data_IF_950071189520
#
_entry.id   IF_950071189520
#
_cell.length_a   1.000
_cell.length_b   1.000
_cell.length_c   1.000
_cell.angle_alpha   90.00
_cell.angle_beta   90.00
_cell.angle_gamma   90.00
#
_symmetry.space_group_name_H-M   'P 1'
#
loop_
_entity.id
_entity.type
_entity.pdbx_description
1 polymer ?
#
# COMPACT_ATOMS: atom_id res chain seq x y z
N UNK A 1 52.08 41.12 -37.91
CA UNK A 1 50.71 41.75 -38.02
C UNK A 1 50.24 41.31 -39.03
N UNK A 2 49.28 40.46 -38.92
CA UNK A 2 48.70 39.33 -40.19
C UNK A 2 47.17 39.18 -39.90
N UNK A 3 46.53 40.37 -41.25
CA UNK A 3 45.00 40.28 -40.83
C UNK A 3 44.63 39.20 -42.26
N UNK A 4 43.75 38.19 -41.76
CA UNK A 4 42.64 37.39 -42.81
C UNK A 4 42.32 38.21 -43.39
N UNK A 5 41.87 37.43 -44.23
CA UNK A 5 40.61 37.86 -44.87
C UNK A 5 38.74 37.28 -44.70
N UNK A 6 38.17 38.57 -44.84
CA UNK A 6 36.42 38.49 -44.82
C UNK A 6 36.29 37.12 -46.11
N UNK A 7 35.03 36.15 -45.61
CA UNK A 7 34.64 35.19 -46.44
C UNK A 7 32.91 35.47 -45.51
N UNK A 8 32.12 35.82 -46.88
CA UNK A 8 30.35 35.83 -46.24
C UNK A 8 29.45 35.37 -46.96
N UNK A 9 29.09 34.36 -45.76
CA UNK A 9 28.08 33.50 -46.06
C UNK A 9 26.40 33.65 -45.32
N UNK A 10 25.31 33.22 -45.44
CA UNK A 10 23.98 34.03 -44.75
C UNK A 10 23.75 33.11 -43.86
N UNK A 11 22.93 34.32 -42.96
CA UNK A 11 22.02 34.12 -41.98
C UNK A 11 21.01 32.77 -41.83
N UNK A 12 21.45 32.02 -40.99
CA UNK A 12 20.03 31.02 -40.18
C UNK A 12 19.32 31.36 -38.97
N UNK A 13 19.12 32.12 -38.66
CA UNK A 13 18.20 32.61 -37.64
C UNK A 13 17.39 31.47 -37.02
N UNK A 14 17.56 30.33 -36.35
CA UNK A 14 16.49 29.54 -35.68
C UNK A 14 15.41 30.23 -34.94
N UNK A 15 14.29 30.15 -35.57
CA UNK A 15 13.02 30.82 -34.82
C UNK A 15 12.67 30.43 -33.33
N UNK A 16 12.80 31.06 -32.13
CA UNK A 16 12.31 30.89 -31.07
C UNK A 16 10.79 29.90 -31.20
N UNK A 17 10.83 29.00 -30.48
CA UNK A 17 9.67 28.30 -30.37
C UNK A 17 8.70 28.65 -29.31
N UNK A 18 7.86 29.48 -30.44
CA UNK A 18 6.23 29.80 -29.90
C UNK A 18 6.00 29.03 -29.15
N UNK A 19 5.62 29.74 -27.73
CA UNK A 19 4.89 29.10 -26.35
C UNK A 19 3.20 29.10 -27.17
N UNK A 20 2.86 27.72 -27.45
CA UNK A 20 1.41 27.83 -27.53
C UNK A 20 0.51 26.95 -26.36
N UNK A 21 -0.48 26.97 -25.84
CA UNK A 21 -0.80 26.56 -24.57
C UNK A 21 -0.99 27.27 -23.60
N UNK A 22 -1.53 28.30 -22.99
CA UNK A 22 -2.25 28.88 -22.32
C UNK A 22 -3.28 27.67 -21.69
N UNK A 23 -3.54 27.37 -20.10
CA UNK A 23 -4.43 26.79 -19.68
C UNK A 23 -6.05 27.82 -19.83
N UNK A 24 -6.78 27.69 -20.32
CA UNK A 24 -7.97 27.63 -20.46
C UNK A 24 -8.50 26.99 -19.51
N UNK A 25 -9.09 27.78 -18.25
CA UNK A 25 -9.89 26.94 -17.18
C UNK A 25 -11.17 26.59 -18.03
N UNK A 26 -11.95 25.45 -17.36
CA UNK A 26 -12.72 24.40 -18.37
C UNK A 26 -13.95 25.73 -17.93
N UNK A 27 -14.46 26.45 -18.66
CA UNK A 27 -16.04 27.29 -18.45
C UNK A 27 -17.27 26.45 -18.25
N UNK A 28 -17.65 26.41 -16.98
CA UNK A 28 -19.14 25.87 -16.52
C UNK A 28 -20.16 26.36 -17.43
N UNK A 29 -20.89 25.28 -17.53
CA UNK A 29 -21.81 25.55 -18.23
C UNK A 29 -22.71 26.62 -17.13
N UNK A 30 -23.34 27.25 -17.82
CA UNK A 30 -24.25 28.25 -17.09
C UNK A 30 -25.62 27.46 -17.38
N UNK A 31 -26.32 26.53 -16.39
CA UNK A 31 -27.55 26.26 -16.51
C UNK A 31 -28.49 27.29 -15.52
N UNK A 32 -29.08 28.34 -16.46
CA UNK A 32 -30.40 28.61 -16.48
C UNK A 32 -31.49 27.39 -15.56
N UNK A 33 -31.91 27.72 -14.87
CA UNK A 33 -32.79 26.24 -13.91
C UNK A 33 -33.30 27.01 -12.81
N UNK A 34 -34.71 27.60 -12.51
CA UNK A 34 -35.23 28.16 -11.59
C UNK A 34 -35.11 26.86 -10.41
N UNK A 35 -35.07 27.65 -8.92
CA UNK A 35 -35.31 26.97 -7.65
C UNK A 35 -36.23 26.53 -7.50
N UNK A 36 -36.30 24.92 -7.43
CA UNK A 36 -38.31 24.50 -6.44
C UNK A 36 -37.59 25.11 -5.27
N UNK A 37 -39.11 25.95 -4.63
CA UNK A 37 -39.17 26.07 -2.91
C UNK A 37 -39.35 24.83 -2.35
N UNK A 38 -38.50 25.16 -1.36
CA UNK A 38 -37.92 24.63 -0.05
C UNK A 38 -39.41 23.78 0.56
N UNK A 39 -39.72 22.71 1.17
CA UNK A 39 -40.59 22.16 1.39
C UNK A 39 -40.66 22.87 3.33
N UNK A 40 -41.67 23.35 3.66
CA UNK A 40 -41.85 24.07 5.08
C UNK A 40 -42.67 22.85 5.96
N UNK A 41 -41.51 23.45 6.77
CA UNK A 41 -41.23 22.65 8.29
C UNK A 41 -42.66 22.71 9.17
N UNK A 42 -43.37 22.05 9.83
CA UNK A 42 -44.67 22.44 10.44
C UNK A 42 -44.28 22.71 11.77
N UNK A 43 -44.46 24.02 11.68
CA UNK A 43 -44.22 24.95 13.69
C UNK A 43 -45.76 24.27 14.48
N UNK A 44 -45.25 23.35 15.56
CA UNK A 44 -46.32 22.85 15.99
C UNK A 44 -46.23 23.84 17.48
N UNK A 45 -46.94 24.91 17.35
CA UNK A 45 -47.13 25.62 18.67
C UNK A 45 -47.27 25.10 19.87
N UNK A 46 -47.04 25.72 21.14
CA UNK A 46 -46.60 25.66 22.63
C UNK A 46 -48.45 26.08 22.68
N UNK A 47 -48.14 24.97 24.47
CA UNK A 47 -49.15 25.55 25.01
C UNK A 47 -48.76 24.89 26.66
N UNK A 48 -48.73 26.02 27.52
CA UNK A 48 -47.76 25.73 28.88
C UNK A 48 -49.27 26.32 29.81
N UNK A 49 -49.59 25.16 30.38
CA UNK A 49 -50.82 25.31 31.24
C UNK A 49 -49.67 25.80 32.81
N UNK A 50 -49.96 27.06 33.36
CA UNK A 50 -49.75 27.74 34.69
C UNK A 50 -49.58 26.52 35.67
N UNK A 51 -48.85 26.89 36.79
CA UNK A 51 -48.68 26.46 38.32
C UNK A 51 -49.57 26.96 39.00
N UNK A 52 -50.65 26.00 40.06
CA UNK A 52 -51.16 26.34 40.82
C UNK A 52 -50.50 26.35 42.27
N UNK A 53 -50.85 27.33 43.74
CA UNK A 53 -49.81 27.70 44.47
C UNK A 53 -49.99 26.22 45.64
N UNK A 54 -48.80 27.04 46.37
CA UNK A 54 -48.61 26.18 47.49
C UNK A 54 -49.41 26.34 49.08
N UNK A 55 -49.59 25.20 49.23
CA UNK A 55 -50.47 25.52 51.12
C UNK A 55 -51.76 24.49 51.11
N UNK A 56 -50.96 23.58 52.11
CA UNK A 56 -52.27 23.42 53.01
C UNK A 56 -51.93 21.57 53.73
N UNK A 57 -51.69 21.76 55.56
CA UNK A 57 -51.78 20.49 55.82
C UNK A 57 -52.65 19.75 55.72
N UNK A 58 -52.79 18.32 55.88
CA UNK A 58 -53.38 17.43 57.00
C UNK A 58 -53.53 15.62 56.35
N UNK A 59 -53.20 15.20 57.71
CA UNK A 59 -53.59 14.34 57.99
C UNK A 59 -53.33 12.59 57.59
N UNK A 60 -52.04 11.76 57.38
CA UNK A 60 -52.37 10.54 58.10
C UNK A 60 -52.63 9.59 57.12
N UNK A 61 -51.78 8.63 56.76
CA UNK A 61 -51.64 7.31 56.03
C UNK A 61 -50.16 6.55 56.32
N UNK A 62 -50.07 5.40 57.35
CA UNK A 62 -48.24 5.06 57.28
C UNK A 62 -48.23 4.28 56.32
N UNK A 63 -47.03 4.71 55.50
CA UNK A 63 -45.96 4.21 54.26
C UNK A 63 -45.75 3.05 54.67
N UNK A 64 -45.91 1.95 53.41
CA UNK A 64 -44.77 1.01 53.27
C UNK A 64 -44.04 0.85 53.44
N UNK A 65 -42.60 -0.09 53.73
CA UNK A 65 -41.40 0.70 54.08
C UNK A 65 -40.76 0.20 52.76
N UNK A 66 -40.53 0.99 51.82
CA UNK A 66 -39.46 0.99 50.73
C UNK A 66 -38.38 -0.05 51.06
N UNK A 67 -38.23 -0.85 50.48
CA UNK A 67 -36.95 -2.06 50.33
C UNK A 67 -35.91 -0.96 49.85
N UNK A 68 -34.84 -0.99 50.74
CA UNK A 68 -33.35 -0.48 50.17
C UNK A 68 -32.32 -1.42 49.62
N UNK A 69 -32.69 -1.57 48.31
CA UNK A 69 -31.80 -1.77 47.41
C UNK A 69 -30.70 -1.28 47.72
N UNK A 70 -29.60 -2.52 48.54
CA UNK A 70 -28.16 -1.93 49.14
C UNK A 70 -27.65 -1.66 47.74
N UNK A 71 -26.49 -0.60 47.54
CA UNK A 71 -26.09 0.19 46.44
C UNK A 71 -24.72 -1.39 46.14
N UNK A 72 -24.21 -1.49 47.17
CA UNK A 72 -23.23 -2.66 46.89
C UNK A 72 -23.75 -4.11 46.05
N UNK A 73 -24.86 -4.36 45.64
CA UNK A 73 -25.43 -5.16 44.56
C UNK A 73 -25.19 -4.92 43.03
N UNK A 74 -25.85 -3.47 42.89
CA UNK A 74 -25.48 -2.39 41.87
C UNK A 74 -23.89 -2.18 42.19
N UNK A 75 -23.27 -2.19 42.47
CA UNK A 75 -21.57 -2.14 42.76
C UNK A 75 -21.03 -3.38 41.96
N UNK A 76 -21.75 -4.39 42.52
CA UNK A 76 -21.21 -5.92 42.13
C UNK A 76 -21.65 -6.01 40.68
N UNK A 77 -22.52 -5.94 40.44
CA UNK A 77 -23.50 -6.09 38.83
C UNK A 77 -22.46 -5.14 37.79
N UNK A 78 -22.22 -4.18 38.35
CA UNK A 78 -21.40 -3.20 37.59
C UNK A 78 -20.16 -3.70 37.56
N UNK A 79 -19.38 -4.37 38.86
CA UNK A 79 -18.19 -4.73 38.53
C UNK A 79 -18.14 -5.90 37.68
N UNK A 80 -18.82 -6.84 37.48
CA UNK A 80 -19.20 -8.00 37.17
C UNK A 80 -19.26 -7.99 35.31
N UNK A 81 -19.98 -6.77 35.45
CA UNK A 81 -20.15 -6.50 33.77
C UNK A 81 -18.90 -5.73 33.22
N UNK A 82 -18.39 -5.10 33.90
CA UNK A 82 -17.36 -4.45 33.51
C UNK A 82 -15.84 -5.48 33.51
N UNK A 83 -16.03 -6.40 34.07
CA UNK A 83 -15.32 -7.37 34.16
C UNK A 83 -15.60 -8.86 33.30
N UNK A 84 -16.62 -8.75 32.80
CA UNK A 84 -17.32 -9.54 31.90
C UNK A 84 -16.77 -9.52 30.62
N UNK A 85 -16.96 -7.62 30.33
CA UNK A 85 -16.50 -6.67 28.73
C UNK A 85 -15.07 -6.30 28.77
N UNK A 86 -14.14 -6.53 30.47
CA UNK A 86 -12.85 -6.53 29.78
C UNK A 86 -12.20 -7.89 29.77
N UNK A 87 -12.48 -8.62 30.72
CA UNK A 87 -12.50 -10.04 30.29
C UNK A 87 -12.67 -10.95 29.05
N UNK A 88 -13.98 -11.51 29.18
CA UNK A 88 -15.02 -11.86 28.01
C UNK A 88 -14.29 -11.18 26.56
N UNK A 89 -15.12 -10.28 26.53
CA UNK A 89 -14.73 -8.84 25.05
C UNK A 89 -13.51 -9.06 24.87
N UNK A 90 -12.41 -8.73 25.16
CA UNK A 90 -10.64 -8.68 25.46
C UNK A 90 -10.41 -10.21 24.92
N UNK A 91 -10.94 -11.23 25.34
CA UNK A 91 -10.64 -12.61 24.66
C UNK A 91 -10.83 -13.14 23.74
N UNK A 92 -12.23 -12.60 23.25
CA UNK A 92 -13.23 -13.24 21.94
C UNK A 92 -12.22 -11.57 20.71
N UNK A 93 -11.71 -10.79 21.30
CA UNK A 93 -11.60 -10.17 20.14
C UNK A 93 -10.08 -10.13 20.02
N UNK A 94 -9.35 -10.21 21.32
CA UNK A 94 -7.96 -10.70 21.40
C UNK A 94 -7.17 -12.27 20.56
N UNK A 95 -8.14 -13.19 20.25
CA UNK A 95 -8.14 -14.33 19.69
C UNK A 95 -8.51 -14.19 18.07
N UNK A 96 -9.68 -13.34 17.89
CA UNK A 96 -10.03 -12.76 16.41
C UNK A 96 -9.39 -12.13 15.65
N UNK A 97 -8.55 -10.87 16.63
CA UNK A 97 -8.10 -9.50 16.16
C UNK A 97 -6.23 -9.68 16.46
N UNK A 98 -5.94 -11.26 16.87
CA UNK A 98 -4.43 -11.16 17.76
C UNK A 98 -3.73 -11.45 16.30
N UNK A 99 -4.11 -12.47 15.51
CA UNK A 99 -3.58 -12.60 14.09
C UNK A 99 -3.23 -11.94 13.25
N UNK A 100 -4.54 -10.96 13.21
CA UNK A 100 -4.78 -9.33 11.89
C UNK A 100 -3.64 -8.17 13.26
N UNK A 101 -3.55 -8.08 14.15
CA UNK A 101 -2.83 -7.36 14.76
C UNK A 101 -1.40 -7.61 14.66
N UNK A 102 -0.67 -8.66 14.92
CA UNK A 102 -0.14 -9.42 14.45
C UNK A 102 1.47 -9.56 13.27
N UNK A 103 -0.09 -9.70 12.42
CA UNK A 103 0.30 -9.59 10.74
C UNK A 103 0.54 -8.18 10.48
N UNK A 104 -0.28 -7.24 11.06
CA UNK A 104 -0.22 -5.86 10.73
C UNK A 104 1.20 -5.10 11.44
N UNK A 105 1.57 -5.85 12.57
CA UNK A 105 2.44 -5.23 13.40
C UNK A 105 4.27 -5.90 12.61
N UNK A 106 3.58 -7.14 12.17
CA UNK A 106 4.93 -7.90 11.14
C UNK A 106 5.06 -6.95 9.36
N UNK A 107 3.88 -6.49 9.08
CA UNK A 107 3.96 -6.01 8.15
C UNK A 107 4.75 -4.02 7.99
N UNK A 108 4.30 -4.40 9.24
CA UNK A 108 5.02 -2.38 9.56
C UNK A 108 6.34 -2.35 9.99
N UNK A 109 7.20 -3.99 9.91
CA UNK A 109 8.57 -3.87 10.28
C UNK A 109 8.98 -4.65 9.05
N UNK A 110 8.38 -5.42 7.97
CA UNK A 110 8.95 -5.56 6.46
C UNK A 110 9.68 -4.74 5.82
N UNK A 111 10.98 -5.22 5.56
CA UNK A 111 11.44 -4.22 5.12
C UNK A 111 12.43 -4.79 3.56
N UNK A 112 12.30 -4.28 2.41
CA UNK A 112 13.15 -4.86 1.51
C UNK A 112 14.50 -3.95 1.47
N UNK A 113 15.64 -5.12 1.14
CA UNK A 113 17.03 -4.33 0.98
C UNK A 113 17.52 -4.73 -0.13
N UNK A 114 18.62 -4.17 -0.76
CA UNK A 114 19.68 -4.41 -1.57
C UNK A 114 20.86 -5.49 -0.62
N UNK A 115 21.04 -6.58 -0.36
CA UNK A 115 22.21 -6.97 0.34
C UNK A 115 23.47 -6.63 -0.51
N UNK A 116 24.38 -7.14 -0.01
CA UNK A 116 25.88 -6.84 -0.50
C UNK A 116 26.08 -8.00 -1.85
N UNK A 117 25.40 -8.84 -1.71
CA UNK A 117 25.58 -10.29 -2.02
C UNK A 117 24.19 -10.67 -2.61
N UNK A 118 23.69 -11.56 -3.59
CA UNK A 118 22.09 -12.15 -3.75
C UNK A 118 22.60 -13.62 -3.80
N UNK A 119 22.25 -15.11 -2.84
CA UNK A 119 22.27 -16.32 -3.45
C UNK A 119 23.91 -16.34 -4.10
N UNK A 120 25.01 -15.80 -3.32
CA UNK A 120 26.35 -15.66 -3.46
C UNK A 120 26.77 -15.13 -4.73
N UNK A 121 25.58 -14.34 -5.18
CA UNK A 121 26.11 -13.30 -6.67
C UNK A 121 26.75 -12.09 -6.46
N UNK A 122 27.69 -11.22 -6.46
CA UNK A 122 27.88 -9.86 -5.93
C UNK A 122 27.35 -8.99 -6.70
N UNK A 123 26.97 -7.78 -6.26
CA UNK A 123 25.97 -6.80 -7.08
C UNK A 123 26.96 -6.12 -8.17
N UNK A 124 26.11 -6.18 -8.86
CA UNK A 124 26.35 -5.45 -10.37
C UNK A 124 27.25 -4.22 -10.54
N UNK A 125 28.51 -3.55 -10.83
CA UNK A 125 28.86 -2.91 -11.30
C UNK A 125 29.15 -1.41 -12.58
N UNK A 126 28.39 -2.55 -13.62
CA UNK A 126 28.15 -1.88 -15.06
C UNK A 126 27.84 -0.79 -14.84
N UNK A 127 27.40 0.32 -15.39
CA UNK A 127 27.01 1.23 -15.64
C UNK A 127 25.23 1.33 -15.83
N UNK A 128 25.80 1.08 -16.73
CA UNK A 128 24.54 0.61 -18.03
C UNK A 128 23.34 0.37 -17.11
N UNK A 129 23.38 -1.34 -16.43
CA UNK A 129 22.53 -1.98 -15.51
C UNK A 129 22.53 -1.09 -13.77
N UNK A 130 22.94 -0.64 -13.55
CA UNK A 130 23.08 0.64 -12.25
C UNK A 130 21.91 1.68 -12.69
N UNK A 131 22.12 2.27 -13.88
CA UNK A 131 20.88 2.92 -14.23
C UNK A 131 19.58 2.64 -14.45
N UNK A 132 19.84 1.43 -14.84
CA UNK A 132 18.35 0.48 -15.28
C UNK A 132 18.02 0.54 -13.77
N UNK A 133 18.71 0.11 -13.09
CA UNK A 133 18.41 -0.11 -11.72
C UNK A 133 17.75 1.02 -10.98
N UNK A 134 18.55 2.15 -11.31
CA UNK A 134 17.73 3.60 -10.48
C UNK A 134 16.46 4.02 -11.03
N UNK A 135 16.33 4.16 -12.11
CA UNK A 135 15.08 3.87 -12.65
C UNK A 135 14.01 3.19 -12.45
N UNK A 136 14.16 1.46 -12.43
CA UNK A 136 13.17 1.44 -12.04
C UNK A 136 12.47 1.14 -10.11
N UNK A 137 13.54 1.93 -9.71
CA UNK A 137 13.10 2.48 -8.15
C UNK A 137 12.40 3.18 -8.54
N UNK A 138 12.80 4.29 -9.20
CA UNK A 138 12.00 5.49 -9.52
C UNK A 138 10.50 5.28 -9.89
N UNK A 139 10.91 4.64 -10.95
CA UNK A 139 9.27 4.02 -11.37
C UNK A 139 8.64 3.32 -10.36
N UNK A 140 8.98 2.89 -9.39
CA UNK A 140 8.02 1.93 -8.49
C UNK A 140 7.70 3.17 -7.49
N UNK A 141 8.68 4.05 -7.04
CA UNK A 141 8.70 5.03 -6.38
C UNK A 141 7.51 5.83 -5.88
N UNK A 142 7.02 6.10 -7.69
CA UNK A 142 6.08 7.05 -8.05
C UNK A 142 4.70 6.42 -8.13
N UNK A 143 4.41 5.06 -7.93
CA UNK A 143 3.34 4.63 -8.13
C UNK A 143 3.39 3.93 -6.70
N UNK A 144 3.87 3.60 -5.77
CA UNK A 144 3.62 3.78 -4.37
C UNK A 144 4.34 4.57 -3.25
N UNK A 145 2.88 5.67 -3.61
CA UNK A 145 3.50 6.95 -2.28
C UNK A 145 3.54 6.41 -0.90
N UNK A 146 3.11 5.11 -0.58
CA UNK A 146 3.80 5.01 1.02
C UNK A 146 4.36 3.87 1.10
N UNK A 147 5.41 3.93 0.30
CA UNK A 147 6.76 3.11 0.60
C UNK A 147 7.52 3.53 1.86
N UNK A 148 7.66 2.64 2.24
CA UNK A 148 8.95 2.48 3.47
C UNK A 148 10.26 2.22 3.10
N UNK A 149 10.51 1.50 2.16
CA UNK A 149 11.46 1.20 1.70
C UNK A 149 11.31 0.90 0.03
N UNK A 150 12.70 0.92 -0.33
CA UNK A 150 12.38 0.26 -2.08
C UNK A 150 14.01 -0.18 -2.26
N UNK A 151 13.78 -1.15 -2.81
CA UNK A 151 15.17 -2.15 -3.16
C UNK A 151 15.31 -2.08 -4.90
N UNK A 152 16.16 -2.67 -5.50
CA UNK A 152 16.29 -2.20 -6.95
C UNK A 152 17.70 -2.63 -7.62
N UNK A 153 18.34 -3.68 -8.16
CA UNK A 153 19.76 -3.93 -8.10
C UNK A 153 19.69 -5.22 -9.17
N UNK A 154 20.96 -5.22 -9.52
CA UNK A 154 21.31 -6.54 -10.76
C UNK A 154 22.41 -7.32 -9.90
N UNK A 155 22.49 -8.57 -9.61
CA UNK A 155 23.35 -9.45 -8.88
C UNK A 155 24.05 -10.15 -9.67
N UNK A 156 25.15 -10.61 -10.30
CA UNK A 156 26.04 -11.90 -10.75
C UNK A 156 26.89 -11.29 -11.90
N UNK A 157 27.38 -11.86 -13.06
CA UNK A 157 28.26 -11.93 -14.06
C UNK A 157 27.25 -11.60 -15.41
N UNK A 158 27.17 -10.81 -15.74
CA UNK A 158 26.67 -11.10 -17.23
C UNK A 158 27.16 -11.74 -18.15
N UNK A 159 28.76 -11.69 -18.06
CA UNK A 159 29.33 -12.63 -19.21
C UNK A 159 29.62 -13.55 -19.06
N UNK A 160 29.06 -14.43 -17.92
CA UNK A 160 28.90 -15.65 -17.42
C UNK A 160 27.37 -16.30 -17.65
N UNK A 161 26.28 -15.21 -18.28
CA UNK A 161 25.38 -15.34 -18.25
C UNK A 161 24.32 -15.97 -16.87
N UNK A 162 24.87 -15.49 -15.64
CA UNK A 162 24.50 -15.41 -14.66
C UNK A 162 23.76 -13.74 -14.06
N UNK A 163 23.06 -14.03 -14.02
CA UNK A 163 22.88 -12.59 -13.95
C UNK A 163 20.93 -12.58 -13.23
N UNK A 164 20.90 -12.10 -12.27
CA UNK A 164 19.13 -11.53 -11.45
C UNK A 164 19.27 -9.97 -11.28
N UNK A 165 18.08 -9.88 -11.41
CA UNK A 165 17.88 -8.83 -11.20
C UNK A 165 16.63 -9.00 -10.01
N UNK A 166 16.07 -7.96 -9.26
CA UNK A 166 15.39 -7.63 -7.96
C UNK A 166 15.28 -6.29 -7.91
N UNK A 167 14.03 -6.25 -7.86
CA UNK A 167 13.06 -5.18 -7.28
C UNK A 167 11.96 -5.20 -6.81
N UNK A 168 11.73 -4.39 -5.49
CA UNK A 168 10.44 -4.06 -4.85
C UNK A 168 10.28 -3.65 -3.88
N UNK A 169 9.33 -3.30 -3.52
CA UNK A 169 8.83 -2.07 -2.25
C UNK A 169 8.37 -2.65 -1.04
N UNK A 170 8.52 -2.08 0.26
CA UNK A 170 7.89 -2.35 1.35
C UNK A 170 7.32 -0.99 1.80
N UNK A 171 5.80 -1.55 2.47
CA UNK A 171 4.68 -0.87 3.04
C UNK A 171 3.49 -1.71 3.41
N UNK A 172 2.46 -1.27 4.48
CA UNK A 172 1.52 -1.74 4.06
C UNK A 172 0.44 -1.94 3.14
N UNK A 173 0.46 -3.19 2.78
CA UNK A 173 -0.54 -3.37 1.73
C UNK A 173 -1.61 -4.29 1.70
N UNK A 174 -2.50 -3.27 1.65
CA UNK A 174 -3.86 -3.64 1.96
C UNK A 174 -4.72 -4.82 1.50
N UNK A 175 -4.16 -5.22 -0.21
CA UNK A 175 -4.79 -6.16 -0.89
C UNK A 175 -3.73 -7.22 -1.60
N UNK A 176 -2.82 -7.89 -0.92
CA UNK A 176 -1.48 -8.11 -1.68
C UNK A 176 -1.75 -9.29 -2.82
N UNK A 177 -2.93 -9.94 -3.25
CA UNK A 177 -2.97 -10.50 -3.92
C UNK A 177 -3.17 -9.89 -5.16
N UNK A 178 -4.65 -8.70 -5.10
CA UNK A 178 -4.55 -7.82 -6.19
C UNK A 178 -3.43 -7.02 -6.80
N UNK A 179 -2.43 -6.49 -5.30
CA UNK A 179 -1.04 -5.56 -5.93
C UNK A 179 -0.51 -6.33 -6.67
N UNK A 180 -0.27 -7.90 -6.41
CA UNK A 180 0.12 -8.66 -7.22
C UNK A 180 -0.02 -9.39 -8.16
N UNK A 181 -1.04 -8.96 -8.51
CA UNK A 181 -2.19 -9.05 -9.85
C UNK A 181 -1.53 -7.92 -10.77
N UNK A 182 -1.94 -6.67 -10.08
CA UNK A 182 -1.72 -5.64 -11.24
C UNK A 182 -0.13 -5.69 -11.08
N UNK A 183 0.65 -5.85 -10.54
CA UNK A 183 2.10 -5.74 -11.11
C UNK A 183 2.54 -6.66 -12.03
N UNK A 184 2.16 -8.52 -11.98
CA UNK A 184 1.97 -8.62 -13.21
C UNK A 184 1.68 -8.39 -14.43
N UNK A 185 0.67 -7.96 -14.46
CA UNK A 185 -0.04 -7.72 -15.67
C UNK A 185 0.53 -6.11 -16.01
N UNK A 186 0.91 -5.13 -15.14
CA UNK A 186 2.10 -4.11 -15.80
C UNK A 186 3.33 -4.23 -16.36
N UNK A 187 4.02 -5.69 -15.80
CA UNK A 187 4.95 -6.38 -16.01
C UNK A 187 4.97 -7.69 -17.57
N UNK A 188 3.96 -7.82 -17.87
CA UNK A 188 3.59 -9.04 -18.98
C UNK A 188 4.49 -8.54 -20.31
N UNK A 189 3.54 -6.80 -20.41
CA UNK A 189 3.92 -6.59 -21.77
C UNK A 189 5.71 -6.93 -21.99
N UNK A 190 6.64 -6.11 -21.14
CA UNK A 190 8.21 -5.67 -21.12
C UNK A 190 8.64 -7.12 -21.06
N UNK A 191 8.39 -7.94 -20.34
CA UNK A 191 9.03 -9.30 -20.19
C UNK A 191 8.48 -10.54 -20.55
N UNK A 192 7.13 -10.17 -21.29
CA UNK A 192 6.33 -11.46 -22.26
C UNK A 192 6.27 -12.53 -21.56
N UNK A 193 5.83 -12.37 -20.24
CA UNK A 193 5.62 -13.19 -19.23
C UNK A 193 4.55 -13.91 -20.11
N UNK A 194 4.57 -15.66 -19.76
CA UNK A 194 3.18 -16.09 -19.42
C UNK A 194 2.27 -17.00 -18.50
N UNK A 195 1.20 -17.17 -18.46
CA UNK A 195 0.30 -18.10 -17.48
C UNK A 195 1.42 -18.35 -16.20
N UNK A 196 1.44 -17.34 -15.02
CA UNK A 196 1.89 -17.26 -14.21
C UNK A 196 1.63 -18.29 -13.15
N UNK A 197 2.23 -19.44 -12.39
CA UNK A 197 1.51 -20.12 -11.90
C UNK A 197 2.20 -19.95 -10.37
N UNK A 198 1.00 -20.38 -9.35
CA UNK A 198 1.75 -20.79 -8.08
C UNK A 198 2.94 -21.20 -7.31
N UNK A 199 3.52 -20.42 -6.42
CA UNK A 199 5.21 -21.50 -5.88
C UNK A 199 5.23 -21.11 -5.00
N UNK A 200 5.63 -21.91 -3.90
CA UNK A 200 6.25 -21.67 -2.60
C UNK A 200 6.35 -20.23 -2.06
N UNK A 201 6.14 -19.54 -1.19
CA UNK A 201 6.02 -18.54 -1.20
C UNK A 201 7.55 -18.75 -0.04
N UNK A 202 7.36 -19.43 0.94
CA UNK A 202 8.62 -19.39 2.17
C UNK A 202 8.37 -19.35 3.36
N UNK A 203 8.88 -19.31 4.06
CA UNK A 203 8.84 -19.11 5.56
C UNK A 203 7.70 -17.53 5.74
N UNK A 204 8.66 -16.57 4.91
CA UNK A 204 8.26 -14.99 4.88
C UNK A 204 6.26 -14.79 4.83
N UNK A 205 6.14 -16.22 4.49
CA UNK A 205 4.60 -15.85 4.47
C UNK A 205 3.92 -15.48 2.78
N UNK A 206 2.91 -14.99 3.09
CA UNK A 206 2.43 -14.58 1.56
C UNK A 206 2.12 -15.07 0.13
N UNK A 207 1.78 -14.45 -0.57
CA UNK A 207 1.80 -15.41 -1.85
C UNK A 207 2.83 -15.26 -3.04
N UNK A 208 3.21 -16.06 -3.69
CA UNK A 208 4.28 -16.31 -4.86
C UNK A 208 3.93 -16.74 -6.04
N UNK A 209 3.84 -16.23 -7.44
CA UNK A 209 3.94 -17.03 -8.58
C UNK A 209 5.61 -16.77 -9.44
N UNK A 210 5.41 -17.43 -10.22
CA UNK A 210 6.62 -17.77 -10.88
C UNK A 210 5.55 -17.72 -12.87
N UNK A 211 6.58 -17.24 -13.71
CA UNK A 211 6.22 -17.70 -15.26
C UNK A 211 7.74 -17.00 -15.88
N UNK A 212 8.00 -18.00 -17.16
CA UNK A 212 8.79 -17.65 -17.52
C UNK A 212 8.61 -16.56 -18.50
N UNK A 213 9.27 -16.22 -19.22
CA UNK A 213 9.24 -14.71 -20.36
C UNK A 213 11.12 -14.29 -20.79
N UNK A 214 10.49 -13.04 -21.43
CA UNK A 214 12.09 -12.73 -22.19
C UNK A 214 12.13 -11.32 -21.75
N UNK A 215 13.43 -11.02 -21.90
CA UNK A 215 14.20 -9.75 -21.83
C UNK A 215 14.88 -9.20 -22.53
N UNK A 216 14.44 -8.45 -24.03
CA UNK A 216 15.23 -7.94 -25.00
C UNK A 216 15.92 -9.24 -25.60
N UNK A 217 15.09 -10.63 -25.74
CA UNK A 217 14.76 -11.79 -26.29
C UNK A 217 15.91 -12.78 -25.74
N UNK A 218 16.58 -12.39 -24.30
CA UNK A 218 16.88 -13.06 -23.38
C UNK A 218 16.07 -13.57 -22.40
N UNK A 219 16.32 -15.32 -22.66
CA UNK A 219 15.00 -16.02 -21.41
C UNK A 219 15.06 -15.40 -20.54
N UNK A 220 14.14 -15.19 -19.85
CA UNK A 220 13.68 -15.36 -18.40
C UNK A 220 13.30 -16.16 -17.09
N UNK A 221 13.66 -16.27 -15.89
CA UNK A 221 12.23 -17.13 -15.15
C UNK A 221 12.13 -15.64 -14.54
N UNK A 222 10.77 -15.11 -13.95
CA UNK A 222 10.30 -14.10 -13.35
C UNK A 222 9.96 -14.78 -12.22
N UNK A 223 9.97 -14.45 -10.88
CA UNK A 223 8.95 -14.64 -10.05
C UNK A 223 8.64 -13.83 -9.06
N UNK A 224 7.52 -13.29 -8.79
CA UNK A 224 6.51 -12.41 -8.19
C UNK A 224 6.56 -12.93 -6.76
N UNK A 225 6.37 -11.95 -5.53
CA UNK A 225 5.79 -12.23 -4.69
C UNK A 225 4.97 -10.96 -3.82
N UNK A 226 4.53 -11.74 -2.96
CA UNK A 226 3.18 -10.50 -2.43
C UNK A 226 2.70 -10.98 -0.74
N UNK A 227 3.36 -9.74 0.09
CA UNK A 227 2.49 -10.10 1.78
C UNK A 227 2.22 -9.02 1.93
N UNK A 228 1.86 -8.59 3.30
CA UNK A 228 0.95 -7.75 3.70
C UNK A 228 1.95 -6.33 3.79
N UNK A 229 3.43 -6.40 3.74
CA UNK A 229 4.14 -5.55 4.34
C UNK A 229 5.18 -5.40 2.95
N UNK A 230 4.90 -6.72 1.92
CA UNK A 230 6.38 -6.01 0.90
C UNK A 230 5.46 -6.65 -0.83
N UNK A 231 5.35 -6.17 -1.90
CA UNK A 231 5.43 -7.12 -2.96
C UNK A 231 7.22 -7.00 -3.95
N UNK A 232 6.99 -7.42 -4.43
CA UNK A 232 8.43 -7.91 -5.46
C UNK A 232 8.69 -8.88 -6.46
N UNK A 233 9.50 -8.55 -7.12
CA UNK A 233 10.12 -8.86 -8.44
C UNK A 233 11.60 -9.57 -8.62
N UNK A 234 11.64 -11.00 -8.91
CA UNK A 234 13.14 -11.20 -8.95
C UNK A 234 12.78 -11.76 -10.63
N UNK A 235 13.97 -11.13 -11.51
CA UNK A 235 14.11 -11.96 -12.84
C UNK A 235 15.51 -12.76 -13.16
N UNK A 236 15.49 -13.93 -12.84
CA UNK A 236 16.64 -14.79 -13.67
C UNK A 236 16.76 -14.73 -14.80
N UNK A 237 18.19 -14.09 -15.70
CA UNK A 237 18.14 -14.63 -16.99
C UNK A 237 19.17 -15.32 -17.29
N UNK A 238 18.95 -16.09 -18.43
CA UNK A 238 19.39 -17.69 -18.68
C UNK A 238 19.01 -18.15 -18.45
N UNK A 239 17.54 -18.66 -17.77
CA UNK A 239 17.55 -19.70 -16.83
C UNK A 239 15.31 -19.71 -16.93
N UNK A 240 15.18 -20.53 -17.10
CA UNK A 240 13.89 -20.80 -16.89
C UNK A 240 12.74 -20.54 -15.38
N UNK A 241 11.51 -19.85 -15.03
CA UNK A 241 11.05 -20.48 -14.23
C UNK A 241 11.03 -21.32 -13.11
N UNK A 242 11.28 -22.55 -13.85
CA UNK A 242 11.28 -23.85 -12.88
C UNK A 242 12.31 -24.06 -12.51
N UNK A 243 13.88 -23.86 -13.31
CA UNK A 243 15.10 -23.26 -12.79
C UNK A 243 15.24 -22.82 -11.67
N UNK A 244 14.66 -21.78 -11.59
CA UNK A 244 14.84 -20.58 -10.66
C UNK A 244 13.68 -20.76 -9.63
N UNK A 245 12.75 -21.33 -9.51
CA UNK A 245 11.81 -22.19 -8.59
C UNK A 245 12.75 -22.15 -6.75
N UNK A 246 13.58 -22.78 -7.37
CA UNK A 246 14.49 -23.80 -6.45
C UNK A 246 15.28 -22.53 -5.46
N UNK A 247 15.93 -21.59 -6.20
CA UNK A 247 16.46 -20.51 -5.50
C UNK A 247 15.83 -19.59 -4.79
N UNK A 248 14.46 -19.28 -5.67
CA UNK A 248 13.58 -18.05 -4.86
C UNK A 248 13.67 -17.70 -3.53
N UNK A 249 13.11 -18.74 -2.80
CA UNK A 249 12.57 -18.71 -0.96
C UNK A 249 13.91 -18.22 -0.50
N UNK A 250 14.83 -18.66 -1.25
CA UNK A 250 16.63 -18.17 -0.14
C UNK A 250 16.74 -16.68 -0.94
N UNK A 251 16.47 -16.45 -2.43
CA UNK A 251 17.04 -15.35 -2.51
C UNK A 251 16.02 -13.98 -1.77
N UNK A 252 14.83 -14.09 -1.95
CA UNK A 252 13.64 -14.04 -0.66
C UNK A 252 13.93 -13.37 0.06
N UNK A 253 14.43 -13.96 1.08
CA UNK A 253 15.25 -14.28 1.98
C UNK A 253 15.98 -13.38 2.60
N UNK A 254 16.73 -13.18 1.33
CA UNK A 254 18.09 -12.41 1.17
C UNK A 254 17.93 -10.33 1.43
N UNK A 255 16.59 -10.86 0.46
CA UNK A 255 16.06 -9.51 0.08
C UNK A 255 14.87 -8.85 1.08
N UNK A 256 13.59 -9.69 1.60
CA UNK A 256 13.05 -9.01 2.43
C UNK A 256 13.41 -9.53 3.92
N UNK A 257 13.37 -8.39 4.67
CA UNK A 257 13.44 -8.39 5.81
C UNK A 257 12.47 -7.97 6.85
N UNK A 258 12.39 -9.00 7.90
CA UNK A 258 11.10 -8.50 9.42
C UNK A 258 12.34 -8.07 10.07
N UNK A 259 11.86 -6.91 10.74
CA UNK A 259 12.65 -6.28 12.16
C UNK A 259 11.64 -6.51 13.42
#
# INVERSE_FOLDING_TARGET
MSQPPSNPYPGNNPNPPQQHGGYQPPQQPQHDGGYPPAPQQPQYGGDYPQQPPYGGDQFGAPVPPKKKFGAGKILLIVLAVVLVLCVGGGIAIWAAAGDDVKEAVNASKTRVVEPATLGGRPKVTEPSLQNAAVQMKSELGKDVPNATSTAGAFYGDPAKKDLVMIVGVSGIIADPKKEMADAITAVTPDLGTKDFKAVDAGPLGGDAKCSDGKAQDVPVGVCVWADKGSLGMMVVYFKSAAEFQSEFVTLRGEVEKQD
#
